data_IF_488323208402
#
_entry.id   IF_488323208402
#
_cell.length_a   1.000
_cell.length_b   1.000
_cell.length_c   1.000
_cell.angle_alpha   90.00
_cell.angle_beta   90.00
_cell.angle_gamma   90.00
#
_symmetry.space_group_name_H-M   'P 1'
#
loop_
_entity.id
_entity.type
_entity.pdbx_description
1 polymer ?
#
# COMPACT_ATOMS: atom_id res chain seq x y z
N UNK A 1 26.29 0.16 -3.77
CA UNK A 1 25.80 0.24 -5.35
C UNK A 1 24.38 0.41 -5.04
N UNK A 2 23.95 1.33 -5.70
CA UNK A 2 23.30 2.47 -5.39
C UNK A 2 21.89 2.14 -6.13
N UNK A 3 19.94 2.01 -5.78
CA UNK A 3 19.78 2.46 -7.03
C UNK A 3 18.62 1.29 -7.41
N UNK A 4 17.91 0.80 -6.57
CA UNK A 4 16.51 -0.18 -7.37
C UNK A 4 16.08 -1.08 -6.62
N UNK A 5 15.24 -0.60 -5.13
CA UNK A 5 14.39 -0.81 -4.45
C UNK A 5 13.18 -1.38 -5.55
N UNK A 6 12.57 -2.06 -5.46
CA UNK A 6 11.71 -2.97 -6.72
C UNK A 6 10.73 -1.82 -6.96
N UNK A 7 10.36 -0.44 -7.93
CA UNK A 7 9.76 0.10 -8.37
C UNK A 7 8.60 -0.55 -8.94
N UNK A 8 8.78 -1.50 -9.68
CA UNK A 8 7.35 -2.52 -10.70
C UNK A 8 6.54 -2.97 -9.38
N UNK A 9 7.25 -3.14 -8.07
CA UNK A 9 6.87 -4.49 -6.72
C UNK A 9 5.78 -3.20 -6.30
N UNK A 10 6.15 -2.14 -6.18
CA UNK A 10 5.75 -0.91 -5.41
C UNK A 10 4.15 -0.31 -6.25
N UNK A 11 4.59 -0.25 -7.34
CA UNK A 11 3.34 -0.17 -8.88
C UNK A 11 2.22 -1.40 -8.48
N UNK A 12 3.05 -2.57 -8.34
CA UNK A 12 1.86 -3.72 -8.37
C UNK A 12 0.72 -3.49 -7.20
N UNK A 13 1.92 -2.97 -6.13
CA UNK A 13 1.21 -3.19 -4.78
C UNK A 13 0.13 -2.18 -4.69
N UNK A 14 0.40 -0.88 -5.16
CA UNK A 14 -0.55 0.16 -5.44
C UNK A 14 -1.81 -0.26 -5.95
N UNK A 15 -1.91 -0.39 -7.26
CA UNK A 15 -2.97 -1.27 -8.49
C UNK A 15 -3.63 -2.50 -7.13
N UNK A 16 -2.93 -3.59 -6.79
CA UNK A 16 -3.33 -4.17 -5.84
C UNK A 16 -4.62 -3.91 -5.05
N UNK A 17 -4.00 -2.83 -4.55
CA UNK A 17 -4.94 -2.17 -3.64
C UNK A 17 -6.07 -1.49 -4.13
N UNK A 18 -5.90 -0.44 -5.32
CA UNK A 18 -7.02 0.13 -6.17
C UNK A 18 -8.23 -1.11 -6.88
N UNK A 19 -7.44 -2.28 -7.12
CA UNK A 19 -8.38 -3.32 -7.34
C UNK A 19 -9.34 -4.14 -6.16
N UNK A 20 -8.34 -3.76 -4.86
CA UNK A 20 -9.30 -4.01 -3.67
C UNK A 20 -10.58 -2.98 -3.28
N UNK A 21 -9.91 -2.31 -3.47
CA UNK A 21 -11.36 -1.02 -3.01
C UNK A 21 -12.17 -1.32 -4.27
N UNK A 22 -12.05 -0.86 -5.45
CA UNK A 22 -12.60 -1.20 -6.99
C UNK A 22 -13.89 -2.49 -6.52
N UNK A 23 -13.43 -3.69 -6.30
CA UNK A 23 -14.00 -4.88 -6.00
C UNK A 23 -14.49 -4.99 -4.68
N UNK A 24 -14.08 -4.22 -3.77
CA UNK A 24 -15.45 -4.65 -2.41
C UNK A 24 -15.93 -3.51 -1.60
N UNK A 25 -15.57 -1.87 -2.03
CA UNK A 25 -15.81 -0.70 -1.36
C UNK A 25 -17.46 -0.33 -0.90
N UNK A 26 -18.52 -0.78 -2.13
CA UNK A 26 -19.56 -0.31 -2.50
C UNK A 26 -20.30 -2.13 -2.21
N UNK A 27 -19.50 -2.84 -1.65
CA UNK A 27 -20.37 -4.56 -0.91
C UNK A 27 -21.44 -4.05 0.32
N UNK A 28 -22.63 -4.14 0.53
CA UNK A 28 -22.83 -3.89 1.34
C UNK A 28 -22.65 -4.82 2.44
N UNK A 29 -22.11 -6.11 2.59
CA UNK A 29 -21.51 -7.06 3.52
C UNK A 29 -20.06 -6.74 3.57
N UNK A 30 -19.28 -5.95 2.99
CA UNK A 30 -18.19 -5.40 3.75
C UNK A 30 -17.73 -4.87 4.63
N UNK A 31 -17.76 -4.91 5.95
CA UNK A 31 -17.73 -3.40 7.15
C UNK A 31 -16.27 -2.79 6.44
N UNK A 32 -15.20 -2.92 5.86
CA UNK A 32 -14.51 -2.24 5.74
C UNK A 32 -12.95 -3.20 5.86
N UNK A 33 -11.69 -3.04 5.91
CA UNK A 33 -10.10 -3.80 5.99
C UNK A 33 -9.31 -3.11 6.90
N UNK A 34 -8.62 -3.99 7.41
CA UNK A 34 -7.25 -4.01 8.63
C UNK A 34 -6.24 -4.24 7.34
N UNK A 35 -5.57 -3.41 7.80
CA UNK A 35 -4.06 -3.44 6.80
C UNK A 35 -3.33 -3.97 7.37
N UNK A 36 -2.27 -5.10 6.84
CA UNK A 36 -0.80 -5.63 7.36
C UNK A 36 -0.14 -5.00 6.38
N UNK A 37 0.97 -4.46 7.24
CA UNK A 37 1.25 -3.84 8.56
C UNK A 37 1.71 -2.17 8.50
N UNK A 38 1.18 -1.39 9.36
CA UNK A 38 1.31 -0.33 9.75
C UNK A 38 2.69 0.41 11.08
N UNK A 39 3.84 0.38 10.67
CA UNK A 39 4.74 0.55 11.61
C UNK A 39 4.79 2.20 12.44
N UNK A 40 5.21 1.88 13.53
CA UNK A 40 5.25 3.24 14.48
C UNK A 40 5.71 4.28 13.86
N UNK A 41 7.08 3.90 13.87
CA UNK A 41 8.41 5.12 13.48
C UNK A 41 7.68 5.44 11.50
N UNK A 42 6.69 6.19 11.05
CA UNK A 42 6.65 6.41 10.52
C UNK A 42 7.20 7.14 9.28
N UNK A 43 8.73 7.98 9.65
CA UNK A 43 9.31 8.73 9.10
C UNK A 43 10.68 7.79 7.87
N UNK A 44 10.51 6.39 8.70
CA UNK A 44 11.78 5.37 8.54
C UNK A 44 10.97 4.28 7.97
N UNK A 45 9.84 4.26 7.71
CA UNK A 45 9.14 2.91 7.34
C UNK A 45 8.69 2.76 5.84
N UNK A 46 8.75 1.67 5.08
CA UNK A 46 8.36 1.91 3.92
C UNK A 46 9.74 2.97 2.98
N UNK A 47 8.37 3.29 1.46
CA UNK A 47 9.28 4.21 0.95
C UNK A 47 10.06 3.75 -0.47
N UNK A 48 10.66 4.39 -0.67
CA UNK A 48 12.03 3.85 -2.07
C UNK A 48 13.26 3.08 -0.95
N UNK A 49 13.08 1.67 -1.70
CA UNK A 49 14.00 0.61 -1.06
C UNK A 49 13.34 -0.82 -0.65
N UNK A 50 12.31 -0.36 -0.22
CA UNK A 50 11.16 -0.97 1.36
C UNK A 50 10.70 -1.91 -0.23
N UNK A 51 10.96 -3.22 0.00
CA UNK A 51 10.35 -4.45 -0.70
C UNK A 51 8.77 -5.28 0.61
N UNK A 52 9.06 -4.40 1.19
CA UNK A 52 7.95 -5.31 2.94
C UNK A 52 6.69 -5.17 2.05
N UNK A 53 5.81 -5.75 2.98
CA UNK A 53 4.11 -5.50 2.72
C UNK A 53 3.74 -3.97 3.46
N UNK A 54 4.25 -3.47 3.80
CA UNK A 54 3.55 -2.16 4.45
C UNK A 54 3.51 -1.19 2.98
N UNK A 55 2.54 -0.59 3.10
CA UNK A 55 1.86 0.66 2.34
C UNK A 55 2.34 1.23 2.54
N UNK A 56 2.90 2.14 3.99
CA UNK A 56 3.62 3.22 4.24
C UNK A 56 4.57 3.83 3.32
N UNK A 57 4.19 4.90 2.99
CA UNK A 57 5.23 5.97 2.40
C UNK A 57 5.16 5.46 0.75
N UNK A 58 5.03 4.53 0.36
CA UNK A 58 4.83 3.84 -1.01
C UNK A 58 3.30 4.07 -2.11
N UNK A 59 3.21 4.18 -3.11
CA UNK A 59 2.24 4.96 -3.84
C UNK A 59 0.89 4.11 -3.57
N UNK A 60 1.08 2.80 -2.70
CA UNK A 60 -0.18 2.09 -2.16
C UNK A 60 -1.11 3.07 -0.77
N UNK A 61 -0.48 3.90 -0.04
CA UNK A 61 -0.74 4.57 0.75
C UNK A 61 -1.40 5.86 0.48
N UNK A 62 -1.05 6.42 -0.95
CA UNK A 62 -1.98 7.51 -1.65
C UNK A 62 -3.23 6.79 -1.86
N UNK A 63 -3.48 5.65 -2.24
CA UNK A 63 -4.58 5.22 -3.37
C UNK A 63 -5.58 4.98 -1.45
N UNK A 64 -5.27 4.21 -0.42
CA UNK A 64 -6.26 3.68 0.75
C UNK A 64 -6.52 5.46 1.24
N UNK A 65 -5.97 6.46 1.24
CA UNK A 65 -6.27 7.95 1.51
C UNK A 65 -7.25 8.40 0.43
N UNK A 66 -7.00 7.83 -1.23
CA UNK A 66 -8.77 8.43 -1.98
C UNK A 66 -9.92 8.18 -1.27
N UNK A 67 -10.01 6.44 -1.04
CA UNK A 67 -10.76 5.49 -0.96
C UNK A 67 -11.38 6.03 0.42
#
# INVERSE_FOLDING_TARGET
MDGGGDTEGRRVQAAAYEAFFQATWDLPWVAGAYWWKWFPQHERSGGDGDDGFTPQNKPAQKIMADW
#
